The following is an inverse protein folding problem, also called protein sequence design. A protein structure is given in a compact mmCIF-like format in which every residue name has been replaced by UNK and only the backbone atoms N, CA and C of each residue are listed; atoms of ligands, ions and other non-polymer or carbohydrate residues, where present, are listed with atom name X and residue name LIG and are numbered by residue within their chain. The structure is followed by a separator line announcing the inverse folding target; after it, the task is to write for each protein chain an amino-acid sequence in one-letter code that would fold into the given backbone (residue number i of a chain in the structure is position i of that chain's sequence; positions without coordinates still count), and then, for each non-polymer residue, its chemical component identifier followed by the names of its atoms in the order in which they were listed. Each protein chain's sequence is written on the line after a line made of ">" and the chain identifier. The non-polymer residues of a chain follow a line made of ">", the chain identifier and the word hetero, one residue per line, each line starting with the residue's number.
data_IF_652480626020
#
_entry.id   IF_652480626020
#
_cell.length_a   1.000
_cell.length_b   1.000
_cell.length_c   1.000
_cell.angle_alpha   90.00
_cell.angle_beta   90.00
_cell.angle_gamma   90.00
#
_symmetry.space_group_name_H-M   'P 1'
#
loop_
_entity.id
_entity.type
_entity.pdbx_description
1 polymer ?
#
# COMPACT_ATOMS: atom_id res chain seq x y z
N UNK A 1 9.46 -5.21 -32.23
CA UNK A 1 9.73 -4.72 -30.40
C UNK A 1 9.24 -5.16 -29.44
N UNK A 2 9.92 -5.78 -28.77
CA UNK A 2 9.26 -6.20 -27.62
C UNK A 2 8.56 -5.22 -26.39
N UNK A 3 7.21 -4.74 -26.81
CA UNK A 3 7.22 -3.96 -25.80
C UNK A 3 6.80 -4.53 -24.42
N UNK A 4 7.68 -4.39 -23.16
CA UNK A 4 7.27 -4.77 -21.87
C UNK A 4 5.36 -5.34 -21.49
N UNK A 5 5.43 -6.21 -21.11
CA UNK A 5 3.92 -6.64 -20.65
C UNK A 5 2.86 -5.58 -19.33
N UNK A 6 2.02 -5.04 -19.69
CA UNK A 6 2.01 -4.33 -17.75
C UNK A 6 1.91 -5.29 -16.90
N UNK A 7 1.51 -6.51 -17.52
CA UNK A 7 1.38 -7.53 -16.21
C UNK A 7 2.44 -7.71 -16.04
N UNK A 8 3.64 -7.98 -16.59
CA UNK A 8 5.15 -7.90 -16.03
C UNK A 8 5.78 -6.50 -15.47
N UNK A 9 5.24 -5.90 -15.76
CA UNK A 9 5.60 -4.30 -15.12
C UNK A 9 4.97 -4.53 -13.60
N UNK A 10 4.12 -5.28 -13.67
CA UNK A 10 3.05 -4.52 -12.17
C UNK A 10 3.97 -5.36 -11.31
N UNK A 11 4.27 -7.18 -11.84
CA UNK A 11 4.79 -7.97 -10.86
C UNK A 11 6.35 -7.40 -10.49
N UNK A 12 7.05 -6.99 -11.54
CA UNK A 12 8.22 -5.99 -10.74
C UNK A 12 7.82 -5.13 -10.12
N UNK A 13 6.98 -4.06 -10.53
CA UNK A 13 6.60 -3.62 -8.99
C UNK A 13 6.16 -3.75 -7.89
N UNK A 14 5.28 -4.73 -7.70
CA UNK A 14 4.81 -5.40 -6.81
C UNK A 14 6.16 -6.30 -5.75
N UNK A 15 7.14 -7.00 -6.84
CA UNK A 15 8.15 -7.47 -6.09
C UNK A 15 9.18 -6.11 -5.01
N UNK A 16 9.45 -5.29 -6.55
CA UNK A 16 10.00 -3.82 -5.85
C UNK A 16 9.50 -3.65 -4.41
N UNK A 17 8.64 -3.50 -4.58
CA UNK A 17 7.61 -2.71 -3.01
C UNK A 17 7.66 -3.83 -2.04
N UNK A 18 8.01 -5.00 -2.24
CA UNK A 18 7.46 -5.88 -0.89
C UNK A 18 9.12 -6.11 -0.98
N UNK A 19 9.78 -6.12 -1.40
CA UNK A 19 11.61 -6.58 -0.92
C UNK A 19 12.00 -4.80 -0.31
N UNK A 20 11.43 -4.09 -0.72
CA UNK A 20 11.62 -2.48 -0.10
C UNK A 20 11.03 -2.74 1.34
N UNK A 21 9.80 -3.04 1.43
CA UNK A 21 8.95 -2.96 3.06
C UNK A 21 9.65 -3.99 3.68
N UNK A 22 10.17 -5.22 3.21
CA UNK A 22 10.50 -6.28 3.82
C UNK A 22 12.11 -5.63 4.43
N UNK A 23 12.91 -4.81 3.98
CA UNK A 23 13.81 -3.97 4.12
C UNK A 23 13.54 -3.09 5.68
N UNK A 24 12.53 -2.19 5.07
CA UNK A 24 11.93 -1.31 6.26
C UNK A 24 11.39 -1.55 7.45
N UNK A 25 10.23 -2.60 7.57
CA UNK A 25 9.60 -3.45 8.41
C UNK A 25 10.17 -4.93 9.15
N UNK A 26 11.12 -4.62 9.47
CA UNK A 26 11.96 -6.61 10.39
C UNK A 26 10.29 -7.67 10.92
N UNK A 27 9.15 -7.12 11.12
CA UNK A 27 8.03 -7.53 11.63
C UNK A 27 7.28 -8.26 10.35
N UNK A 28 7.26 -7.36 9.18
CA UNK A 28 6.65 -7.92 8.26
C UNK A 28 7.42 -9.10 7.27
N UNK A 29 8.61 -9.18 8.02
CA UNK A 29 9.54 -10.28 7.52
C UNK A 29 8.99 -11.58 8.71
N UNK A 30 9.13 -11.48 10.18
CA UNK A 30 8.11 -12.23 10.60
C UNK A 30 7.02 -13.14 9.91
N UNK A 31 6.00 -11.93 9.78
CA UNK A 31 4.66 -12.65 9.59
C UNK A 31 4.73 -13.09 8.23
N UNK A 32 5.55 -12.79 6.71
CA UNK A 32 5.69 -13.96 5.94
C UNK A 32 6.11 -15.13 5.96
N UNK A 33 6.89 -15.21 7.12
CA UNK A 33 7.39 -16.67 7.35
C UNK A 33 6.02 -16.97 7.83
N UNK A 34 5.38 -16.77 9.35
CA UNK A 34 4.33 -16.87 9.59
C UNK A 34 3.22 -17.71 8.98
N UNK A 35 3.00 -16.56 7.60
CA UNK A 35 1.54 -16.79 6.67
C UNK A 35 1.91 -18.06 5.63
N UNK A 36 3.28 -18.43 5.27
CA UNK A 36 3.46 -19.19 4.76
C UNK A 36 4.01 -20.51 5.66
N UNK A 37 3.90 -20.35 6.61
CA UNK A 37 3.64 -22.06 7.57
C UNK A 37 2.09 -22.18 7.72
N UNK A 38 1.04 -21.57 8.13
CA UNK A 38 0.31 -21.69 8.04
C UNK A 38 -0.87 -21.80 6.80
N UNK A 39 -0.44 -21.23 5.53
CA UNK A 39 -0.72 -21.90 4.87
C UNK A 39 -0.30 -23.17 4.60
N UNK A 40 0.77 -23.33 4.61
CA UNK A 40 1.27 -24.75 4.02
C UNK A 40 0.93 -25.88 4.87
N UNK A 41 0.32 -25.43 6.36
CA UNK A 41 -0.46 -26.35 7.09
C UNK A 41 -1.59 -26.74 6.90
N UNK A 42 -2.17 -25.80 6.38
CA UNK A 42 -3.20 -25.50 5.61
C UNK A 42 -3.67 -26.70 4.69
N UNK A 43 -2.55 -26.39 3.63
CA UNK A 43 -2.83 -26.82 2.24
C UNK A 43 -2.70 -28.55 2.76
N UNK A 44 -1.90 -28.86 3.85
CA UNK A 44 -1.90 -30.29 4.35
C UNK A 44 -2.96 -31.28 4.77
N UNK A 45 -3.64 -29.82 5.13
CA UNK A 45 -4.99 -30.87 6.45
C UNK A 45 -6.17 -30.49 5.34
N UNK A 46 -6.17 -30.00 4.45
CA UNK A 46 -7.32 -29.65 3.43
C UNK A 46 -6.81 -30.31 1.81
N UNK A 47 -7.17 -31.64 1.71
CA UNK A 47 -6.19 -31.75 0.31
C UNK A 47 -7.45 -31.04 -0.74
N UNK A 48 -8.47 -31.37 -0.69
CA UNK A 48 -9.54 -31.01 -1.31
C UNK A 48 -9.22 -29.34 -1.50
N UNK A 49 -8.92 -28.72 -0.55
CA UNK A 49 -8.92 -27.48 -1.11
C UNK A 49 -7.56 -27.06 -1.69
N UNK A 50 -6.67 -27.71 -1.66
CA UNK A 50 -5.35 -27.71 -2.45
C UNK A 50 -5.55 -28.24 -4.35
N UNK A 51 -6.62 -29.35 -3.98
CA UNK A 51 -6.90 -29.68 -5.63
C UNK A 51 -7.20 -28.28 -6.12
N UNK A 52 -8.42 -27.63 -5.22
CA UNK A 52 -8.93 -26.53 -6.03
C UNK A 52 -8.44 -25.49 -6.55
N UNK A 53 -6.98 -25.34 -5.41
CA UNK A 53 -6.99 -24.17 -5.84
C UNK A 53 -5.37 -24.24 -6.70
N UNK A 54 -5.02 -25.71 -6.79
CA UNK A 54 -4.03 -25.92 -8.23
C UNK A 54 -4.98 -25.83 -9.15
N UNK A 55 -5.93 -26.20 -9.28
CA UNK A 55 -6.98 -26.59 -10.72
C UNK A 55 -7.23 -25.30 -11.16
N UNK A 56 -7.43 -23.77 -10.40
CA UNK A 56 -7.67 -22.21 -10.42
C UNK A 56 -6.41 -21.83 -10.72
N UNK A 57 -4.84 -22.33 -10.91
CA UNK A 57 -4.04 -21.46 -10.92
C UNK A 57 -3.52 -20.83 -9.47
N UNK A 58 -4.15 -20.50 -8.58
CA UNK A 58 -4.18 -19.86 -7.28
C UNK A 58 -2.94 -20.04 -6.57
N UNK A 59 -2.51 -21.75 -7.06
CA UNK A 59 -1.25 -22.23 -5.82
C UNK A 59 -0.32 -21.48 -5.95
N UNK A 60 0.64 -20.90 -7.17
CA UNK A 60 1.18 -20.11 -7.32
C UNK A 60 1.21 -18.54 -6.88
N UNK A 61 -0.25 -18.06 -6.78
CA UNK A 61 -0.35 -16.68 -6.59
C UNK A 61 -0.24 -16.21 -5.05
N UNK A 62 -0.86 -17.68 -4.06
CA UNK A 62 -0.47 -17.54 -2.60
C UNK A 62 0.33 -16.46 -2.28
N UNK A 63 1.74 -16.83 -2.53
CA UNK A 63 3.04 -16.22 -2.32
C UNK A 63 3.56 -15.20 -2.68
N UNK A 64 2.46 -14.61 -3.75
CA UNK A 64 2.70 -13.30 -4.56
C UNK A 64 1.65 -12.31 -4.17
N UNK A 65 0.46 -13.22 -3.67
CA UNK A 65 -0.69 -11.63 -3.83
C UNK A 65 -0.55 -10.75 -2.39
N UNK A 66 -0.67 -9.83 -2.61
CA UNK A 66 -0.23 -8.94 -1.67
C UNK A 66 -0.96 -7.44 -1.94
N UNK A 67 -1.70 -6.77 -1.40
CA UNK A 67 -2.15 -4.98 -0.93
C UNK A 67 -1.66 -4.44 -0.13
N UNK A 68 -1.09 -3.47 -1.02
CA UNK A 68 -0.82 -1.91 -0.75
C UNK A 68 -1.65 -1.35 -0.17
N UNK A 69 -1.85 -0.68 1.16
CA UNK A 69 -2.14 0.87 0.98
C UNK A 69 -1.71 2.23 1.58
N UNK A 70 -2.20 3.05 0.68
CA UNK A 70 -1.34 4.59 0.57
C UNK A 70 -2.08 5.86 0.78
N UNK A 71 -1.74 7.04 1.15
CA UNK A 71 -2.63 8.07 1.20
C UNK A 71 -2.14 9.37 0.43
N UNK A 72 -2.59 10.08 -0.48
CA UNK A 72 -2.35 11.11 -0.90
C UNK A 72 -3.12 12.55 -0.31
N UNK A 73 -1.82 13.56 -0.50
CA UNK A 73 -3.14 14.71 0.06
C UNK A 73 -3.41 15.85 -1.38
N UNK A 74 -3.38 15.60 -2.31
CA UNK A 74 -3.44 16.47 -3.38
C UNK A 74 -4.45 15.67 -4.98
N UNK A 75 -5.39 16.26 -5.15
CA UNK A 75 -6.13 15.52 -6.48
C UNK A 75 -4.91 15.50 -7.25
N UNK A 76 -3.95 16.70 -7.36
CA UNK A 76 -2.96 16.25 -8.67
C UNK A 76 -2.26 15.03 -8.51
N UNK A 77 -1.63 14.62 -7.02
CA UNK A 77 -1.16 13.49 -6.74
C UNK A 77 -2.21 12.18 -7.20
N UNK A 78 -3.48 12.26 -7.01
CA UNK A 78 -4.20 10.98 -7.06
C UNK A 78 -3.71 10.42 -8.48
N UNK A 79 -4.09 11.80 -9.41
CA UNK A 79 -4.70 12.01 -10.82
C UNK A 79 -3.18 11.70 -11.33
N UNK A 80 -1.93 11.89 -10.50
CA UNK A 80 -0.46 11.16 -11.53
C UNK A 80 -0.38 9.88 -11.04
N UNK A 81 -1.03 9.66 -10.01
CA UNK A 81 -0.60 8.32 -9.53
C UNK A 81 -1.76 7.14 -10.53
N UNK A 82 -2.87 7.42 -10.91
CA UNK A 82 -3.89 7.09 -11.91
C UNK A 82 -3.11 6.82 -13.12
N UNK A 83 -1.86 7.74 -13.78
CA UNK A 83 -1.02 7.67 -15.17
C UNK A 83 -0.17 6.59 -14.72
N UNK A 84 0.38 6.70 -13.47
CA UNK A 84 1.59 5.77 -13.05
C UNK A 84 0.83 4.29 -13.00
N UNK A 85 -0.19 4.04 -11.98
CA UNK A 85 -1.07 2.51 -12.10
C UNK A 85 -1.40 1.98 -13.44
N UNK A 86 -2.12 2.75 -14.50
CA UNK A 86 -2.52 3.04 -15.59
C UNK A 86 -1.52 1.67 -16.31
N UNK A 87 0.24 2.77 -16.43
CA UNK A 87 1.08 1.59 -17.13
C UNK A 87 1.12 0.05 -16.74
N UNK A 88 0.84 -0.15 -15.53
CA UNK A 88 0.26 -1.33 -14.62
C UNK A 88 -0.47 -2.01 -14.90
N UNK A 89 -1.48 -1.93 -16.17
CA UNK A 89 -2.47 -2.09 -16.04
C UNK A 89 -3.76 -2.19 -15.06
N UNK A 90 -3.27 -1.48 -13.98
CA UNK A 90 -4.17 -0.90 -12.94
C UNK A 90 -4.84 -0.22 -12.98
N UNK A 91 -6.23 -0.20 -13.16
CA UNK A 91 -7.29 0.64 -12.88
C UNK A 91 -8.34 1.38 -11.61
N UNK A 92 -8.90 2.53 -11.45
CA UNK A 92 -9.61 2.69 -10.26
C UNK A 92 -10.51 1.27 -9.98
N UNK A 93 -10.88 0.99 -9.08
CA UNK A 93 -11.73 0.12 -8.79
C UNK A 93 -12.73 0.44 -7.48
N UNK A 94 -13.87 0.58 -7.63
CA UNK A 94 -14.97 0.96 -6.22
C UNK A 94 -14.45 2.49 -6.21
N UNK A 95 -15.28 2.85 -4.88
CA UNK A 95 -15.19 4.39 -4.68
C UNK A 95 -15.91 4.01 -2.92
N UNK A 96 -15.12 4.28 -1.77
CA UNK A 96 -15.34 4.61 -0.70
C UNK A 96 -14.88 5.78 0.20
N UNK A 97 -15.91 5.96 0.79
CA UNK A 97 -16.49 7.15 1.87
C UNK A 97 -15.49 7.06 3.49
N UNK A 98 -14.68 7.05 3.82
CA UNK A 98 -14.19 6.70 4.88
C UNK A 98 -14.70 7.91 6.14
N UNK A 99 -15.40 9.01 5.44
CA UNK A 99 -15.98 10.19 6.71
C UNK A 99 -16.70 9.97 7.07
N UNK A 100 -17.29 8.99 6.70
CA UNK A 100 -18.63 7.87 7.43
C UNK A 100 -18.28 7.41 8.68
N UNK A 101 -17.63 6.74 8.97
CA UNK A 101 -16.57 6.16 10.24
C UNK A 101 -15.32 7.67 11.03
N UNK A 102 -15.50 8.64 10.08
CA UNK A 102 -14.87 9.51 11.01
C UNK A 102 -13.35 10.16 10.61
N UNK A 103 -13.35 9.30 9.70
CA UNK A 103 -11.70 9.38 8.85
C UNK A 103 -11.42 10.22 7.72
N UNK A 104 -10.83 11.57 7.69
CA UNK A 104 -11.10 13.06 6.65
C UNK A 104 -10.00 12.00 4.93
N UNK A 105 -10.84 10.76 4.47
CA UNK A 105 -10.62 10.74 3.52
C UNK A 105 -11.56 9.72 2.45
N UNK A 106 -11.61 9.78 1.28
CA UNK A 106 -11.95 8.89 0.57
C UNK A 106 -11.27 8.63 -0.40
N UNK A 107 -11.64 7.23 -1.21
CA UNK A 107 -10.54 6.53 -1.71
C UNK A 107 -11.30 5.61 -2.66
N UNK A 108 -10.14 4.97 -3.73
CA UNK A 108 -10.37 4.09 -4.56
C UNK A 108 -9.39 3.12 -4.69
N UNK A 109 -9.45 1.62 -4.90
CA UNK A 109 -8.84 0.32 -5.42
C UNK A 109 -8.04 0.55 -6.45
N UNK A 110 -6.50 0.59 -6.76
CA UNK A 110 -6.04 0.37 -8.30
C UNK A 110 -5.86 -1.16 -8.17
N UNK A 111 -6.41 -1.74 -9.39
CA UNK A 111 -5.91 -2.98 -9.43
C UNK A 111 -6.14 -3.66 -11.24
N UNK A 112 -5.94 -4.43 -11.69
CA UNK A 112 -5.77 -5.17 -12.70
C UNK A 112 -7.77 -5.76 -12.86
N UNK A 113 -8.19 -5.43 -14.08
CA UNK A 113 -10.18 -5.48 -14.01
C UNK A 113 -9.89 -6.97 -14.85
N UNK A 114 -9.29 -7.66 -15.68
CA UNK A 114 -9.41 -9.19 -16.62
C UNK A 114 -8.65 -10.16 -15.77
N UNK A 115 -9.65 -10.95 -16.07
CA UNK A 115 -9.55 -12.38 -15.33
C UNK A 115 -7.57 -13.10 -15.58
N UNK A 116 -7.04 -12.80 -17.05
CA UNK A 116 -5.87 -13.39 -17.55
C UNK A 116 -5.10 -12.02 -16.53
N UNK A 117 -5.29 -11.17 -16.49
CA UNK A 117 -3.99 -10.29 -15.98
C UNK A 117 -4.63 -10.40 -13.87
N UNK A 118 -5.82 -10.56 -13.34
CA UNK A 118 -5.68 -10.96 -12.35
C UNK A 118 -5.01 -12.49 -11.90
N UNK A 119 -5.21 -13.22 -13.22
CA UNK A 119 -4.20 -14.65 -12.56
C UNK A 119 -2.73 -14.41 -12.89
N UNK A 120 -2.11 -13.37 -14.06
CA UNK A 120 -0.90 -13.35 -13.86
C UNK A 120 -0.10 -12.61 -12.57
N UNK A 121 -1.01 -11.81 -12.26
CA UNK A 121 -0.68 -10.76 -10.97
C UNK A 121 -2.18 -10.09 -10.40
N UNK A 122 -2.16 -10.18 -9.19
CA UNK A 122 -3.23 -9.72 -8.61
C UNK A 122 -2.98 -8.42 -8.04
N UNK A 123 -1.82 -8.10 -7.79
CA UNK A 123 -1.70 -6.66 -7.13
C UNK A 123 -2.55 -5.65 -7.07
N UNK A 124 -2.79 -5.20 -6.01
CA UNK A 124 -3.60 -3.90 -5.91
C UNK A 124 -3.39 -3.07 -5.00
N UNK A 125 -3.36 -1.62 -5.10
CA UNK A 125 -3.29 -0.91 -3.97
C UNK A 125 -4.39 -0.22 -3.14
N UNK A 126 -4.65 0.51 -2.16
CA UNK A 126 -5.64 0.31 -1.63
C UNK A 126 -5.44 2.46 -1.64
N UNK A 127 -6.01 3.45 -2.27
CA UNK A 127 -5.28 4.71 -2.70
C UNK A 127 -6.57 5.49 -1.73
N UNK A 128 -5.93 6.06 -0.58
CA UNK A 128 -6.92 7.05 -0.02
C UNK A 128 -6.36 8.91 -0.43
N UNK A 129 -7.34 9.91 -0.74
CA UNK A 129 -7.25 11.30 -0.84
C UNK A 129 -7.87 11.42 0.26
N UNK A 130 -6.82 13.01 1.35
CA UNK A 130 -7.44 13.29 1.92
C UNK A 130 -8.27 14.04 1.93
N UNK A 131 -9.28 14.57 2.65
CA UNK A 131 -10.21 15.82 2.80
C UNK A 131 -9.96 16.92 3.31
N UNK A 132 -9.54 17.83 3.18
CA UNK A 132 -8.84 19.14 3.52
C UNK A 132 -9.91 19.77 4.17
N UNK A 133 -11.13 19.93 3.56
CA UNK A 133 -12.79 20.55 3.89
C UNK A 133 -12.89 19.71 5.35
N UNK A 134 -12.94 18.76 5.58
CA UNK A 134 -13.42 17.96 6.80
C UNK A 134 -12.48 18.27 8.03
N UNK A 135 -11.32 18.83 7.80
CA UNK A 135 -10.46 19.37 9.19
C UNK A 135 -11.14 20.32 9.45
N UNK A 136 -11.90 20.50 11.17
CA UNK A 136 -12.02 21.45 11.57
C UNK A 136 -11.68 22.26 11.97
N UNK A 137 -10.19 22.30 12.80
CA UNK A 137 -9.41 23.43 12.78
C UNK A 137 -8.37 23.83 11.60
N UNK A 138 -8.85 25.63 10.91
CA UNK A 138 -8.56 26.12 10.30
C UNK A 138 -7.30 26.36 10.08
N UNK A 139 -6.61 26.60 11.01
CA UNK A 139 -4.62 26.79 11.23
C UNK A 139 -4.30 25.27 10.72
N UNK A 140 -4.94 24.16 11.35
CA UNK A 140 -4.22 23.01 10.59
C UNK A 140 -4.38 22.77 9.16
N UNK A 141 -5.33 23.38 8.59
CA UNK A 141 -6.05 22.88 7.24
C UNK A 141 -5.15 23.73 6.35
N UNK A 142 -4.96 25.02 6.42
CA UNK A 142 -3.97 25.94 5.93
C UNK A 142 -2.71 25.35 6.01
N UNK A 143 -2.27 25.06 6.94
CA UNK A 143 -0.83 24.96 7.29
C UNK A 143 -0.48 23.25 6.22
N UNK A 144 -1.76 22.56 6.18
CA UNK A 144 -1.63 21.53 5.04
C UNK A 144 -1.45 21.56 4.19
N UNK A 145 -2.58 22.32 3.63
CA UNK A 145 -2.79 23.02 2.08
C UNK A 145 -1.69 24.11 0.99
N UNK A 146 -0.54 24.66 2.49
CA UNK A 146 0.54 24.79 1.88
C UNK A 146 1.80 23.93 2.22
N UNK A 147 1.83 22.96 2.59
CA UNK A 147 3.02 22.04 2.85
C UNK A 147 2.66 21.15 1.70
N UNK A 148 1.51 20.49 1.34
CA UNK A 148 1.00 19.88 0.30
C UNK A 148 1.42 20.77 -1.28
N UNK A 149 0.82 22.01 -1.34
CA UNK A 149 1.59 22.60 -2.29
C UNK A 149 2.66 22.85 -3.01
N UNK A 150 3.61 22.75 -1.60
CA UNK A 150 4.98 22.70 -1.77
C UNK A 150 5.40 21.25 -2.27
N UNK A 151 5.05 20.05 -2.08
CA UNK A 151 5.72 19.41 -2.77
C UNK A 151 5.67 18.80 -3.73
N UNK A 152 7.12 18.24 -4.42
CA UNK A 152 6.67 16.96 -5.54
C UNK A 152 7.05 15.42 -5.07
N UNK A 153 5.82 14.51 -4.53
CA UNK A 153 6.07 13.40 -4.60
C UNK A 153 6.77 12.14 -5.58
N UNK A 154 6.68 12.91 -6.83
CA UNK A 154 7.13 12.23 -8.50
C UNK A 154 8.68 12.78 -8.60
N UNK A 155 9.41 12.07 -9.02
CA UNK A 155 10.51 12.20 -9.28
C UNK A 155 10.38 12.83 -10.97
N UNK A 156 11.73 13.86 -10.94
CA UNK A 156 11.58 14.32 -12.31
C UNK A 156 11.54 13.10 -13.47
N UNK A 157 12.06 12.10 -12.92
CA UNK A 157 12.59 10.63 -14.15
C UNK A 157 11.28 9.99 -13.92
N UNK A 158 9.96 10.21 -12.73
CA UNK A 158 9.26 8.96 -13.51
C UNK A 158 8.38 9.62 -13.77
N UNK A 159 8.08 11.28 -13.78
CA UNK A 159 7.14 11.88 -14.81
C UNK A 159 7.75 11.56 -16.61
N UNK A 160 8.58 11.87 -16.76
CA UNK A 160 9.43 12.13 -17.97
C UNK A 160 8.98 10.50 -18.42
N UNK A 161 9.35 8.96 -17.83
CA UNK A 161 8.85 8.06 -18.29
C UNK A 161 7.68 7.67 -18.29
N UNK A 162 6.49 8.23 -17.37
CA UNK A 162 5.36 8.25 -17.64
C UNK A 162 5.08 8.54 -19.05
N UNK A 163 5.56 9.77 -19.27
CA UNK A 163 5.11 10.52 -20.39
C UNK A 163 5.45 9.46 -21.86
N UNK A 164 6.44 9.07 -21.32
CA UNK A 164 6.96 8.40 -22.61
C UNK A 164 6.19 7.32 -22.98
N UNK A 165 5.60 6.57 -21.92
CA UNK A 165 4.95 5.16 -22.26
C UNK A 165 3.77 5.59 -22.63
N UNK A 166 3.15 6.90 -22.34
CA UNK A 166 1.90 7.18 -23.20
C UNK A 166 2.37 7.27 -24.56
N UNK A 167 3.55 8.07 -25.06
CA UNK A 167 3.78 8.15 -26.45
C UNK A 167 4.06 6.74 -27.26
N UNK A 168 4.82 5.92 -26.62
CA UNK A 168 4.99 5.27 -27.29
C UNK A 168 5.11 3.35 -26.66
N UNK A 169 4.73 2.84 -25.67
CA UNK A 169 5.38 2.08 -24.57
C UNK A 169 6.47 2.15 -24.01
N UNK A 170 7.05 0.93 -23.84
CA UNK A 170 8.15 0.52 -23.00
C UNK A 170 8.83 -0.10 -23.96
N UNK A 171 9.90 -0.38 -23.73
CA UNK A 171 10.77 -1.75 -23.73
C UNK A 171 10.97 -1.80 -22.57
N UNK A 172 11.66 -2.99 -22.68
CA UNK A 172 12.50 -4.13 -21.36
C UNK A 172 13.42 -3.31 -20.06
N UNK A 173 14.25 -2.05 -21.10
CA UNK A 173 15.14 -1.36 -20.20
C UNK A 173 14.50 -0.21 -19.17
N UNK A 174 13.43 0.47 -20.40
CA UNK A 174 12.83 1.60 -19.26
C UNK A 174 11.72 1.29 -18.75
N UNK A 175 10.93 0.07 -18.73
CA UNK A 175 10.20 -1.18 -17.84
C UNK A 175 10.75 -1.26 -16.62
N UNK A 176 12.08 -1.89 -16.52
CA UNK A 176 12.78 -1.86 -15.20
C UNK A 176 13.16 -0.52 -14.63
N UNK A 177 13.91 0.56 -15.55
CA UNK A 177 13.84 1.57 -15.03
C UNK A 177 12.67 2.77 -13.77
N UNK A 178 11.27 2.19 -15.10
CA UNK A 178 10.11 2.75 -14.30
C UNK A 178 9.86 2.37 -12.97
N UNK A 179 10.27 0.47 -12.74
CA UNK A 179 10.06 0.47 -11.79
C UNK A 179 10.58 0.68 -10.34
N UNK A 180 11.76 0.99 -10.90
CA UNK A 180 12.89 1.51 -9.82
C UNK A 180 12.57 2.84 -8.98
N UNK A 181 11.67 3.99 -10.41
CA UNK A 181 11.67 5.19 -10.32
C UNK A 181 10.35 5.51 -9.57
N UNK A 182 9.28 4.39 -9.63
CA UNK A 182 8.45 4.42 -9.03
C UNK A 182 8.20 4.09 -7.70
N UNK A 183 8.81 2.97 -7.22
CA UNK A 183 8.97 2.55 -5.82
C UNK A 183 9.35 3.07 -4.93
N UNK A 184 10.53 4.64 -5.71
CA UNK A 184 11.14 5.40 -4.80
C UNK A 184 9.78 6.45 -3.86
N UNK A 185 8.88 6.76 -4.54
CA UNK A 185 8.00 7.13 -4.19
C UNK A 185 6.86 6.76 -2.95
N UNK A 186 7.41 5.44 -2.86
CA UNK A 186 6.31 4.65 -1.41
C UNK A 186 7.16 4.61 -0.47
N UNK A 187 8.63 4.88 -0.55
CA UNK A 187 9.69 4.30 0.24
C UNK A 187 9.17 5.07 1.90
N UNK A 188 9.68 4.81 2.97
CA UNK A 188 9.66 5.27 4.28
C UNK A 188 10.69 5.98 4.44
N UNK A 189 10.68 7.38 4.84
CA UNK A 189 11.48 8.17 5.59
C UNK A 189 11.25 8.77 6.64
N UNK A 190 12.02 8.65 7.76
CA UNK A 190 11.76 8.92 9.06
C UNK A 190 12.16 10.23 8.96
N UNK A 191 12.56 11.51 8.18
CA UNK A 191 12.60 12.38 8.01
C UNK A 191 11.42 12.98 8.11
N UNK A 192 10.78 14.13 8.37
CA UNK A 192 9.43 14.81 8.41
C UNK A 192 10.14 15.78 7.05
N UNK A 193 9.37 16.58 6.51
CA UNK A 193 9.32 18.02 5.73
C UNK A 193 8.95 19.12 6.61
N UNK A 194 8.65 18.87 7.96
CA UNK A 194 7.72 20.35 8.57
C UNK A 194 8.93 19.76 9.84
N UNK A 195 8.57 21.39 10.61
CA UNK A 195 9.31 21.30 11.94
C UNK A 195 8.66 20.38 12.66
N UNK A 196 9.17 20.33 13.89
CA UNK A 196 8.46 19.70 14.98
C UNK A 196 7.46 20.61 15.43
N UNK A 197 7.37 21.48 15.50
CA UNK A 197 6.13 22.77 16.22
C UNK A 197 5.12 22.31 14.96
N UNK A 198 4.91 21.81 13.57
CA UNK A 198 4.68 22.28 12.76
C UNK A 198 3.40 20.77 12.80
N UNK A 199 4.82 19.64 13.26
CA UNK A 199 4.32 18.33 13.09
C UNK A 199 3.48 18.30 14.69
N UNK A 200 3.53 18.91 15.11
CA UNK A 200 2.96 18.79 17.09
C UNK A 200 1.52 19.65 16.92
N UNK A 201 1.51 21.15 15.84
CA UNK A 201 0.36 21.26 15.89
C UNK A 201 -1.07 20.61 15.05
N UNK A 202 -0.19 19.96 13.86
CA UNK A 202 -1.09 19.15 12.52
C UNK A 202 -1.59 17.20 13.50
N UNK A 203 -0.70 16.81 14.15
CA UNK A 203 -0.79 15.49 14.58
C UNK A 203 -2.40 15.61 15.92
N UNK A 204 -2.22 16.28 16.83
CA UNK A 204 -3.10 16.15 18.08
C UNK A 204 -4.55 16.30 16.98
N UNK A 205 -4.43 16.99 15.63
CA UNK A 205 -5.76 17.21 15.08
C UNK A 205 -6.29 16.01 14.47
N UNK A 206 -5.38 14.84 13.73
CA UNK A 206 -5.94 13.61 13.75
C UNK A 206 -4.85 12.90 13.18
N UNK A 207 -4.56 12.05 13.93
CA UNK A 207 -3.49 11.04 13.08
C UNK A 207 -2.69 10.92 11.85
N UNK A 208 -3.73 10.46 11.29
CA UNK A 208 -3.90 10.36 9.58
C UNK A 208 -3.23 11.70 8.94
N UNK A 209 -3.70 12.87 9.55
CA UNK A 209 -3.19 14.44 8.99
C UNK A 209 -1.82 13.88 8.61
N UNK A 210 -1.34 14.47 9.98
CA UNK A 210 0.31 14.27 10.18
C UNK A 210 0.74 13.48 8.99
N UNK A 211 0.55 12.13 9.65
CA UNK A 211 1.27 10.89 8.31
C UNK A 211 1.25 11.62 6.71
N UNK A 212 0.12 12.07 6.57
CA UNK A 212 -0.02 12.69 4.93
C UNK A 212 0.79 14.27 5.03
N UNK A 213 0.72 14.57 5.70
CA UNK A 213 1.38 16.04 5.60
C UNK A 213 2.87 15.91 5.47
N UNK A 214 3.01 15.50 6.86
CA UNK A 214 4.61 16.17 7.10
C UNK A 214 5.82 15.02 7.09
N UNK A 215 5.22 14.26 5.56
CA UNK A 215 6.13 13.10 4.77
C UNK A 215 6.60 13.38 3.46
N UNK A 216 7.60 13.34 3.24
CA UNK A 216 8.31 13.61 1.87
C UNK A 216 7.07 13.01 0.77
N UNK A 217 6.41 11.59 1.12
CA UNK A 217 5.44 10.97 -0.17
C UNK A 217 4.36 9.97 0.50
N UNK A 218 4.05 9.52 -0.01
CA UNK A 218 3.02 8.41 0.28
C UNK A 218 3.80 7.08 0.62
N UNK A 219 4.21 6.99 1.90
CA UNK A 219 4.82 5.73 2.54
C UNK A 219 3.89 4.55 2.38
N UNK A 220 4.10 3.50 2.33
CA UNK A 220 3.27 2.17 2.51
C UNK A 220 2.66 2.39 3.77
N UNK A 221 1.43 2.42 4.01
CA UNK A 221 0.93 2.43 5.64
C UNK A 221 1.26 0.58 6.12
N UNK A 222 0.93 -0.04 4.69
CA UNK A 222 0.77 -1.67 5.23
C UNK A 222 0.86 -2.27 3.87
N UNK A 223 1.68 -3.37 4.02
CA UNK A 223 1.46 -4.39 2.58
C UNK A 223 1.09 -5.87 3.57
N UNK A 224 -0.08 -6.38 2.71
CA UNK A 224 -0.96 -7.49 3.65
C UNK A 224 -0.88 -9.01 2.99
N UNK A 225 -0.54 -9.67 3.58
CA UNK A 225 -0.44 -11.10 3.14
C UNK A 225 -1.62 -12.00 3.03
N UNK A 226 -1.70 -12.64 1.91
CA UNK A 226 -3.05 -13.81 1.73
C UNK A 226 -2.63 -14.84 3.08
N UNK A 227 -3.08 -15.03 3.71
CA UNK A 227 -3.67 -16.13 4.76
C UNK A 227 -5.00 -17.15 4.58
N UNK A 228 -4.87 -18.53 3.85
CA UNK A 228 -5.82 -19.03 3.50
C UNK A 228 -6.78 -19.57 5.08
N UNK A 229 -6.03 -19.57 5.97
CA UNK A 229 -6.82 -19.80 7.26
C UNK A 229 -6.28 -18.48 8.27
N UNK A 230 -7.29 -17.66 8.36
CA UNK A 230 -7.09 -16.38 9.44
C UNK A 230 -7.04 -16.39 10.93
N UNK A 231 -7.75 -17.59 10.98
CA UNK A 231 -7.63 -18.17 12.67
C UNK A 231 -6.68 -18.26 13.16
N UNK A 232 -6.11 -19.79 12.15
CA UNK A 232 -4.47 -20.07 12.65
C UNK A 232 -3.85 -19.00 12.77
N UNK A 233 -3.64 -17.95 11.80
CA UNK A 233 -2.83 -17.03 11.40
C UNK A 233 -2.78 -16.08 13.11
N UNK A 234 -4.02 -16.08 13.01
CA UNK A 234 -4.12 -14.71 14.15
C UNK A 234 -4.16 -15.76 15.80
N UNK A 235 -4.16 -16.50 15.83
CA UNK A 235 -3.61 -17.79 17.10
C UNK A 235 -1.85 -17.59 16.63
N UNK A 236 -1.47 -17.85 15.90
CA UNK A 236 0.33 -17.75 15.71
C UNK A 236 0.92 -16.99 16.03
N UNK A 237 -0.04 -15.75 15.62
CA UNK A 237 0.72 -14.00 15.63
C UNK A 237 0.42 -13.70 17.16
N UNK A 238 -0.45 -14.19 18.37
CA UNK A 238 -1.02 -13.67 19.29
C UNK A 238 0.45 -14.84 20.04
N UNK A 239 0.65 -16.10 19.77
CA UNK A 239 2.02 -16.97 20.44
C UNK A 239 2.86 -16.02 20.04
N UNK A 240 3.19 -15.88 18.96
CA UNK A 240 5.04 -15.29 18.82
C UNK A 240 4.86 -13.78 19.57
N UNK A 241 4.38 -13.08 20.51
CA UNK A 241 3.82 -11.69 20.88
C UNK A 241 3.87 -11.06 19.66
N UNK A 242 3.44 -11.06 18.32
CA UNK A 242 3.15 -10.24 17.47
C UNK A 242 2.20 -9.03 17.82
N UNK A 243 0.79 -9.51 18.86
CA UNK A 243 0.36 -8.65 19.20
C UNK A 243 -1.22 -8.18 18.39
N UNK A 244 -1.77 -9.16 17.85
CA UNK A 244 -2.73 -8.73 16.83
C UNK A 244 -3.66 -8.42 18.02
N UNK A 245 -4.92 -7.33 16.18
CA UNK A 245 -5.95 -6.52 17.42
C UNK A 245 -7.21 -8.27 17.35
N UNK A 246 -7.78 -7.83 18.82
CA UNK A 246 -8.70 -9.13 19.28
C UNK A 246 -9.96 -9.13 18.11
N UNK A 247 -9.81 -8.47 17.55
CA UNK A 247 -11.14 -8.72 16.57
C UNK A 247 -10.75 -8.65 15.15
N UNK A 248 -11.50 -9.63 14.44
CA UNK A 248 -11.03 -10.17 12.94
C UNK A 248 -12.19 -9.13 12.31
N UNK A 249 -11.80 -8.35 11.19
CA UNK A 249 -13.50 -8.09 10.73
C UNK A 249 -13.46 -8.53 9.81
N UNK A 250 -14.80 -8.13 9.07
CA UNK A 250 -15.42 -8.79 7.74
C UNK A 250 -16.65 -10.25 8.29
N UNK A 251 -16.73 -11.14 7.44
CA UNK A 251 -17.63 -11.92 7.92
C UNK A 251 -17.08 -13.12 8.77
N UNK A 252 -18.24 -13.56 9.74
CA UNK A 252 -17.23 -15.22 10.47
C UNK A 252 -16.92 -15.87 9.91
N UNK A 253 -15.87 -17.06 10.75
CA UNK A 253 -15.89 -17.85 9.84
C UNK A 253 -16.89 -18.97 9.11
N UNK A 254 -16.33 -19.49 8.05
CA UNK A 254 -17.95 -20.26 6.70
C UNK A 254 -16.69 -21.13 5.91
N UNK A 255 -17.63 -22.35 6.02
CA UNK A 255 -17.07 -23.35 4.80
C UNK A 255 -16.56 -22.86 3.27
N UNK A 256 -17.34 -21.99 2.77
CA UNK A 256 -17.71 -21.14 2.19
C UNK A 256 -17.34 -19.77 1.93
N UNK A 257 -16.31 -18.83 2.62
CA UNK A 257 -15.65 -17.78 2.54
C UNK A 257 -16.50 -17.10 1.51
N UNK A 258 -16.98 -15.43 2.05
CA UNK A 258 -17.46 -14.86 1.31
C UNK A 258 -16.44 -13.05 1.43
N UNK A 259 -16.65 -12.18 0.17
CA UNK A 259 -15.26 -10.86 0.61
C UNK A 259 -14.22 -11.27 1.44
N UNK A 260 -13.64 -10.47 2.15
CA UNK A 260 -12.66 -11.58 3.21
C UNK A 260 -12.74 -11.02 4.43
N UNK A 261 -11.79 -11.53 4.96
CA UNK A 261 -11.64 -11.33 6.80
C UNK A 261 -9.91 -10.89 6.66
N UNK A 262 -10.21 -9.81 7.62
CA UNK A 262 -9.06 -9.24 7.96
C UNK A 262 -8.31 -8.75 9.08
N UNK A 263 -6.98 -8.94 9.68
CA UNK A 263 -6.60 -8.46 11.10
C UNK A 263 -5.55 -7.22 10.79
N UNK A 264 -5.01 -6.78 12.04
CA UNK A 264 -3.70 -5.95 11.80
C UNK A 264 -3.59 -6.45 13.07
N UNK A 265 -1.82 -5.89 13.05
CA UNK A 265 -0.99 -6.12 14.74
C UNK A 265 -0.37 -4.71 14.79
N UNK A 266 -0.04 -3.80 15.48
CA UNK A 266 0.85 -3.22 16.10
C UNK A 266 1.91 -2.65 15.38
N UNK A 267 2.05 -2.57 14.37
CA UNK A 267 3.58 -2.31 14.28
C UNK A 267 4.57 -1.68 15.06
N UNK A 268 5.86 -1.51 15.59
CA UNK A 268 7.33 -0.89 16.32
C UNK A 268 6.50 0.93 15.66
N UNK A 269 6.39 1.22 17.01
CA UNK A 269 6.53 2.96 16.59
C UNK A 269 8.26 3.24 15.78
N UNK A 270 7.74 4.10 15.12
CA UNK A 270 9.47 4.26 14.09
C UNK A 270 9.84 6.02 14.70
N UNK A 271 10.90 6.02 14.62
CA UNK A 271 11.19 7.47 15.24
C UNK A 271 11.03 8.41 14.09
N UNK A 272 10.75 9.75 14.26
CA UNK A 272 10.34 10.53 13.59
C UNK A 272 11.32 11.76 13.90
N UNK A 273 12.30 11.84 12.63
CA UNK A 273 13.24 13.07 12.80
C UNK A 273 12.91 14.09 11.94
N UNK A 274 13.12 15.79 12.80
CA UNK A 274 12.90 17.12 12.14
C UNK A 274 14.11 17.84 12.28
N UNK A 275 13.82 18.34 10.86
CA UNK A 275 14.39 20.17 10.66
C UNK A 275 14.39 21.29 11.01
N UNK A 276 14.28 21.76 12.14
CA UNK A 276 14.02 23.37 12.38
C UNK A 276 14.25 24.13 11.48
N UNK A 277 13.71 25.43 11.59
CA UNK A 277 14.07 26.70 10.60
C UNK A 277 15.50 26.76 10.45
N UNK A 278 15.86 26.68 12.20
CA UNK A 278 17.44 27.51 12.05
C UNK A 278 18.23 26.37 11.67
N UNK A 279 17.86 24.57 11.34
CA UNK A 279 18.63 24.15 10.35
C UNK A 279 19.06 22.72 11.64
N UNK A 280 18.59 23.27 13.30
CA UNK A 280 18.85 21.78 14.15
C UNK A 280 18.09 20.67 13.98
N UNK A 281 18.91 19.78 13.96
CA UNK A 281 18.30 18.68 13.99
C UNK A 281 17.49 17.99 15.40
#
# INVERSE_FOLDING_TARGET
>A
MNDASADSIRTMFATAVSNMYQAEAPQYRAMKTLVAEVNRQTLADAPQLKRRLDENDELERLNVERHGAIRVGTAEELSMLRRLFAIMGMAPVGYYDLSIAGIPVHSTAFRPIGERALRANPFRIFTSLLRLDLIGNAQAREISAEVLAQRDIFTPRCRALIDLFERRGFDDGEAREFVLEAAKIFRWNGQATVSSAVYRTLHPTHPLLADIVCFKGPHINHLTLHALDIDAAHSAMAARDMNPKAIIEGPPRRSCPILLRQTSFRACPEPVEFVEKDGRR
#
